data_IF_269499914855
#
_entry.id   IF_269499914855
#
_cell.length_a   1.000
_cell.length_b   1.000
_cell.length_c   1.000
_cell.angle_alpha   90.00
_cell.angle_beta   90.00
_cell.angle_gamma   90.00
#
_symmetry.space_group_name_H-M   'P 1'
#
loop_
_entity.id
_entity.type
_entity.pdbx_description
1 polymer ?
#
# COMPACT_ATOMS: atom_id res chain seq x y z
N UNK A 1 19.56 -8.48 37.80
CA UNK A 1 19.98 -8.24 36.03
C UNK A 1 19.23 -7.82 35.62
N UNK A 2 18.80 -6.22 34.98
CA UNK A 2 18.18 -6.15 34.28
C UNK A 2 17.93 -7.19 33.20
N UNK A 3 16.58 -7.30 32.77
CA UNK A 3 15.89 -8.52 32.02
C UNK A 3 16.28 -7.28 30.54
N UNK A 4 16.86 -7.68 29.36
CA UNK A 4 17.07 -6.71 28.33
C UNK A 4 15.74 -7.77 27.20
N UNK A 5 14.99 -6.83 27.49
CA UNK A 5 13.80 -6.82 26.20
C UNK A 5 14.37 -6.79 25.11
N UNK A 6 13.87 -7.91 24.20
CA UNK A 6 14.70 -7.86 22.67
C UNK A 6 14.39 -6.83 22.20
N UNK A 7 14.86 -5.87 21.63
CA UNK A 7 14.83 -4.77 20.75
C UNK A 7 13.55 -4.52 19.42
N UNK A 8 12.09 -3.94 20.00
CA UNK A 8 11.31 -4.27 19.01
C UNK A 8 11.77 -3.97 17.48
N UNK A 9 11.18 -4.68 16.46
CA UNK A 9 12.03 -4.73 15.20
C UNK A 9 11.72 -3.02 14.92
N UNK A 10 12.87 -2.65 14.29
CA UNK A 10 12.54 -0.78 13.65
C UNK A 10 11.48 -1.06 12.77
N UNK A 11 10.58 0.45 12.60
CA UNK A 11 9.92 0.66 12.28
C UNK A 11 9.55 0.54 10.78
N UNK A 12 8.51 -0.62 10.63
CA UNK A 12 8.04 -0.31 9.11
C UNK A 12 6.78 0.49 8.78
N UNK A 13 7.14 1.05 7.31
CA UNK A 13 6.24 2.08 6.76
C UNK A 13 4.60 2.08 7.02
N UNK A 14 4.53 0.48 7.38
CA UNK A 14 3.06 0.29 8.26
C UNK A 14 2.87 0.58 9.57
N UNK A 15 3.55 -0.03 10.17
CA UNK A 15 3.95 -0.04 11.62
C UNK A 15 4.77 1.01 12.18
N UNK A 16 3.95 1.89 12.88
CA UNK A 16 4.31 3.24 13.59
C UNK A 16 4.97 2.05 15.13
N UNK A 17 6.31 2.15 15.84
CA UNK A 17 6.75 1.72 16.84
C UNK A 17 6.35 3.06 18.49
N UNK A 18 6.43 4.36 18.37
CA UNK A 18 5.85 5.02 18.64
C UNK A 18 4.04 5.34 18.74
N UNK A 19 3.58 5.11 19.80
CA UNK A 19 1.69 5.46 20.01
C UNK A 19 1.64 6.92 19.57
N UNK A 20 2.40 8.15 19.76
CA UNK A 20 2.10 8.84 19.36
C UNK A 20 1.85 9.43 18.03
N UNK A 21 2.73 9.04 17.13
CA UNK A 21 2.87 8.66 15.77
C UNK A 21 1.78 8.22 15.05
N UNK A 22 1.59 6.92 15.48
CA UNK A 22 -0.07 6.27 14.89
C UNK A 22 -1.14 6.77 15.31
N UNK A 23 -1.53 8.02 15.84
CA UNK A 23 -2.28 8.31 15.76
C UNK A 23 -2.84 9.47 14.11
N UNK A 24 -1.64 9.58 13.00
CA UNK A 24 -1.97 10.50 12.07
C UNK A 24 -1.94 9.18 11.11
N UNK A 25 -3.13 9.45 9.87
CA UNK A 25 -2.89 8.72 9.02
C UNK A 25 -1.57 9.25 8.07
N UNK A 26 -0.79 7.70 7.46
CA UNK A 26 -0.39 8.07 6.05
C UNK A 26 -0.82 7.89 4.70
N UNK A 27 -0.50 9.08 4.34
CA UNK A 27 -1.23 8.76 2.78
C UNK A 27 -0.13 9.20 1.83
N UNK A 28 -0.17 7.81 0.86
CA UNK A 28 0.89 7.40 -0.16
C UNK A 28 -0.04 7.04 -1.39
N UNK A 29 1.11 6.89 -2.36
CA UNK A 29 0.65 6.16 -3.55
C UNK A 29 1.02 4.53 -3.59
N UNK A 30 0.30 4.02 -3.71
CA UNK A 30 1.16 2.66 -3.77
C UNK A 30 2.72 2.34 -4.79
N UNK A 31 2.80 3.04 -5.45
CA UNK A 31 4.10 3.27 -5.97
C UNK A 31 4.63 3.72 -5.05
N UNK A 32 4.88 4.83 -4.62
CA UNK A 32 5.98 5.66 -3.23
C UNK A 32 5.71 4.52 -2.22
N UNK A 33 4.42 3.62 -1.85
CA UNK A 33 4.66 2.69 -0.62
C UNK A 33 5.63 1.66 -0.73
N UNK A 34 5.76 1.07 -2.39
CA UNK A 34 6.62 -0.21 -2.57
C UNK A 34 8.01 0.39 -2.84
N UNK A 35 8.31 1.90 -3.08
CA UNK A 35 9.64 2.61 -3.08
C UNK A 35 10.41 2.46 -1.49
N UNK A 36 9.24 2.77 -0.84
CA UNK A 36 9.45 2.96 0.60
C UNK A 36 10.04 1.89 1.40
N UNK A 37 9.31 0.54 0.90
CA UNK A 37 9.06 -0.70 1.37
C UNK A 37 10.93 -1.31 1.41
N UNK A 38 11.26 -0.97 -0.38
CA UNK A 38 12.57 -1.25 -0.94
C UNK A 38 13.72 -0.56 0.01
N UNK A 39 13.44 1.04 0.59
CA UNK A 39 14.11 1.21 1.09
C UNK A 39 14.66 1.59 2.54
N UNK A 40 13.79 1.34 3.54
CA UNK A 40 13.04 1.35 5.21
C UNK A 40 12.80 0.32 5.62
N UNK A 41 12.01 -0.43 5.03
CA UNK A 41 11.57 -2.02 5.63
C UNK A 41 13.01 -3.14 5.83
N UNK A 42 12.91 -2.84 7.67
CA UNK A 42 14.69 -3.74 7.33
C UNK A 42 14.66 -5.26 7.14
N UNK A 43 13.16 -6.16 7.21
CA UNK A 43 13.37 -6.88 6.57
C UNK A 43 12.83 -7.30 4.89
N UNK A 44 12.35 -6.07 5.02
CA UNK A 44 11.97 -6.40 3.26
C UNK A 44 10.48 -6.82 3.10
N UNK A 45 10.11 -7.26 2.24
CA UNK A 45 8.54 -7.94 1.41
C UNK A 45 8.09 -8.67 2.66
N UNK A 46 7.00 -8.45 2.66
CA UNK A 46 6.19 -9.58 3.44
C UNK A 46 6.01 -9.29 4.98
N UNK A 47 6.80 -8.07 5.80
CA UNK A 47 6.33 -7.70 7.25
C UNK A 47 5.07 -7.30 7.30
N UNK A 48 4.11 -7.14 6.88
CA UNK A 48 2.64 -6.82 6.47
C UNK A 48 1.65 -7.68 5.82
N UNK A 49 1.22 -8.31 6.41
CA UNK A 49 0.27 -9.60 5.85
C UNK A 49 -1.15 -9.18 6.09
N UNK A 50 -1.80 -9.34 5.13
CA UNK A 50 -2.95 -8.98 4.74
C UNK A 50 -4.12 -9.88 5.40
N UNK A 51 -5.11 -9.78 6.21
CA UNK A 51 -5.74 -10.86 7.16
C UNK A 51 -7.27 -10.72 6.36
N UNK A 52 -7.34 -10.01 5.85
CA UNK A 52 -8.74 -9.35 5.91
C UNK A 52 -9.46 -8.16 4.43
N UNK A 53 -9.67 -8.29 3.63
CA UNK A 53 -10.11 -7.25 2.69
C UNK A 53 -11.48 -6.74 2.63
N UNK A 54 -12.17 -5.66 3.18
CA UNK A 54 -13.56 -5.53 2.78
C UNK A 54 -13.58 -4.74 1.60
N UNK A 55 -14.54 -4.60 0.59
CA UNK A 55 -14.60 -4.11 -0.39
C UNK A 55 -16.21 -3.37 0.12
N UNK A 56 -16.13 -1.88 0.29
CA UNK A 56 -16.60 -0.98 0.84
C UNK A 56 -17.25 0.08 0.17
N UNK A 57 -18.58 0.59 0.12
CA UNK A 57 -19.54 1.72 -0.46
C UNK A 57 -19.47 2.75 0.76
N UNK A 58 -19.30 4.12 0.14
CA UNK A 58 -18.98 5.62 1.50
C UNK A 58 -19.89 5.59 1.52
N UNK A 59 -20.47 6.23 2.41
CA UNK A 59 -22.34 6.69 3.10
C UNK A 59 -22.40 7.91 2.75
N UNK A 60 -20.99 8.63 3.06
CA UNK A 60 -20.99 10.10 2.18
C UNK A 60 -20.91 10.39 1.09
N UNK A 61 -20.08 9.43 0.26
CA UNK A 61 -20.15 9.39 -1.48
C UNK A 61 -20.80 8.15 -1.74
N UNK A 62 -22.33 8.09 -1.95
CA UNK A 62 -22.86 6.90 -2.42
C UNK A 62 -22.15 6.48 -4.26
N UNK A 63 -21.48 7.00 -4.53
CA UNK A 63 -20.85 6.60 -6.07
C UNK A 63 -19.43 6.61 -5.76
N UNK A 64 -18.84 6.43 -4.64
CA UNK A 64 -17.22 5.96 -4.66
C UNK A 64 -17.62 4.55 -3.51
N UNK A 65 -16.71 3.70 -4.02
CA UNK A 65 -16.17 2.82 -3.69
C UNK A 65 -14.58 2.12 -3.39
N UNK A 66 -14.50 1.53 -2.52
CA UNK A 66 -13.05 1.43 -1.86
C UNK A 66 -12.77 0.57 -0.80
N UNK A 67 -11.43 -0.05 -1.07
CA UNK A 67 -11.16 -1.63 -0.39
C UNK A 67 -10.48 -0.55 1.03
N UNK A 68 -10.65 -1.69 2.24
CA UNK A 68 -10.29 -1.72 3.81
C UNK A 68 -9.27 -3.27 3.68
N UNK A 69 -7.94 -2.72 3.90
CA UNK A 69 -6.76 -3.75 4.10
C UNK A 69 -6.67 -4.20 5.45
N UNK A 70 -6.84 -4.82 6.08
CA UNK A 70 -6.66 -5.05 7.60
C UNK A 70 -4.97 -5.92 7.44
N UNK A 71 -4.33 -5.57 8.16
CA UNK A 71 -2.60 -5.77 7.94
C UNK A 71 -2.34 -6.12 8.91
N UNK A 72 -1.20 -7.26 9.55
CA UNK A 72 -0.85 -7.44 10.54
C UNK A 72 1.07 -7.72 10.71
N UNK A 73 1.85 -6.92 11.37
CA UNK A 73 2.70 -7.52 11.58
C UNK A 73 3.06 -9.09 11.29
N UNK A 74 3.72 -9.52 10.92
CA UNK A 74 4.40 -11.20 11.02
C UNK A 74 5.13 -11.17 11.94
N UNK A 75 5.99 -10.46 12.81
CA UNK A 75 7.15 -10.45 13.57
C UNK A 75 6.42 -10.50 15.12
N UNK A 76 5.18 -9.22 15.20
CA UNK A 76 4.82 -8.44 16.45
C UNK A 76 2.97 -8.91 15.85
N UNK A 77 2.18 -10.14 16.36
CA UNK A 77 0.87 -10.14 15.77
C UNK A 77 -0.26 -9.04 16.42
N UNK A 78 0.04 -8.37 17.68
CA UNK A 78 -0.25 -7.29 18.40
C UNK A 78 -0.51 -6.27 17.63
N UNK A 79 0.28 -6.10 16.79
CA UNK A 79 0.57 -4.40 15.52
C UNK A 79 -0.53 -5.10 14.54
N UNK A 80 -1.16 -4.05 14.23
CA UNK A 80 -2.28 -4.25 13.28
C UNK A 80 -1.95 -2.71 12.63
N UNK A 81 -3.14 -2.70 11.52
CA UNK A 81 -2.99 -1.50 11.08
C UNK A 81 -3.78 -1.96 10.11
N UNK A 82 -4.38 -1.00 9.28
CA UNK A 82 -5.59 -0.71 8.03
C UNK A 82 -5.35 0.18 6.99
N UNK A 83 -5.19 -0.27 5.94
CA UNK A 83 -4.84 0.37 4.42
C UNK A 83 -5.99 0.72 4.07
N UNK A 84 -6.59 2.16 3.74
CA UNK A 84 -7.66 2.28 2.82
C UNK A 84 -7.01 2.82 1.71
N UNK A 85 -7.73 2.12 0.21
CA UNK A 85 -7.24 1.99 -1.30
C UNK A 85 -8.33 2.71 -1.62
N UNK A 86 -8.07 3.68 -2.63
CA UNK A 86 -9.03 4.52 -2.63
C UNK A 86 -8.55 5.49 -4.13
N UNK A 87 -9.03 5.47 -5.46
CA UNK A 87 -9.01 6.19 -6.67
C UNK A 87 -9.84 7.82 -6.63
N UNK A 88 -9.36 8.52 -6.86
CA UNK A 88 -9.99 9.69 -6.86
C UNK A 88 -9.86 10.65 -8.62
N UNK A 89 -10.97 12.10 -8.68
CA UNK A 89 -9.73 12.55 -9.49
C UNK A 89 -8.84 13.30 -9.14
N UNK A 90 -7.54 14.14 -9.06
CA UNK A 90 -6.70 15.08 -8.59
C UNK A 90 -7.38 16.19 -8.43
N UNK A 91 -8.48 16.67 -9.54
CA UNK A 91 -9.09 18.07 -9.40
C UNK A 91 -10.66 18.02 -8.45
N UNK A 92 -10.82 16.62 -7.90
CA UNK A 92 -11.67 16.71 -6.82
C UNK A 92 -10.85 16.46 -5.11
N UNK A 93 -9.73 16.52 -5.35
CA UNK A 93 -8.89 16.91 -3.91
C UNK A 93 -9.27 17.69 -3.14
N UNK A 94 -10.64 18.44 -2.50
CA UNK A 94 -10.64 19.10 -1.86
C UNK A 94 -11.38 18.48 -0.74
N UNK A 95 -10.89 18.27 0.63
CA UNK A 95 -12.01 17.40 1.66
C UNK A 95 -13.23 18.39 1.95
N UNK A 96 -13.78 18.17 1.45
CA UNK A 96 -15.46 18.73 1.38
C UNK A 96 -16.11 19.37 0.64
N UNK A 97 -16.24 19.44 -0.12
CA UNK A 97 -16.68 20.18 -1.52
C UNK A 97 -17.54 18.93 -2.16
N UNK A 98 -18.85 18.66 -2.07
CA UNK A 98 -20.11 18.43 -2.53
C UNK A 98 -20.04 17.80 -4.09
N UNK A 99 -20.80 16.29 -4.26
CA UNK A 99 -21.69 15.71 -5.39
C UNK A 99 -21.07 16.71 -6.43
N UNK A 100 -20.67 15.58 -7.62
CA UNK A 100 -19.97 16.25 -9.31
C UNK A 100 -21.80 15.98 -9.59
N UNK A 101 -22.06 16.73 -10.73
CA UNK A 101 -23.48 17.41 -11.33
C UNK A 101 -24.13 16.07 -11.74
N UNK A 102 -25.29 15.37 -11.38
CA UNK A 102 -25.72 14.57 -11.56
C UNK A 102 -25.90 14.95 -13.30
N UNK A 103 -25.31 13.98 -13.98
CA UNK A 103 -25.81 13.62 -15.23
C UNK A 103 -27.14 12.65 -15.69
N UNK A 104 -27.98 13.29 -16.76
CA UNK A 104 -28.84 12.18 -17.44
C UNK A 104 -28.60 10.82 -17.85
N UNK A 105 -29.27 9.74 -17.29
CA UNK A 105 -29.03 8.63 -17.96
C UNK A 105 -28.96 8.45 -19.75
N UNK A 106 -29.35 9.41 -20.51
CA UNK A 106 -28.99 9.40 -21.82
C UNK A 106 -27.38 9.52 -21.90
N UNK A 107 -26.75 10.37 -21.33
CA UNK A 107 -25.23 10.71 -21.53
C UNK A 107 -24.65 9.64 -21.64
N UNK A 108 -24.73 8.12 -21.11
CA UNK A 108 -23.83 7.46 -21.11
C UNK A 108 -24.06 6.23 -21.99
N UNK A 109 -24.10 7.12 -23.11
CA UNK A 109 -24.77 5.38 -24.44
C UNK A 109 -23.61 5.54 -25.10
N UNK A 110 -22.49 6.11 -24.81
CA UNK A 110 -21.31 5.84 -26.04
C UNK A 110 -20.07 6.61 -25.79
N UNK A 111 -18.85 6.10 -25.31
CA UNK A 111 -17.26 6.39 -24.80
C UNK A 111 -16.80 7.02 -25.99
N UNK A 112 -17.25 6.53 -26.86
CA UNK A 112 -16.49 7.10 -28.10
C UNK A 112 -16.92 8.56 -28.56
N UNK A 113 -17.98 8.51 -28.19
CA UNK A 113 -18.68 9.92 -28.50
C UNK A 113 -18.09 10.87 -27.44
N UNK A 114 -18.41 10.50 -26.22
CA UNK A 114 -17.89 11.11 -24.91
C UNK A 114 -16.49 11.63 -24.84
N UNK A 115 -15.19 11.02 -25.40
CA UNK A 115 -14.01 11.16 -25.97
C UNK A 115 -13.90 12.26 -26.98
N UNK A 116 -14.32 12.31 -27.78
CA UNK A 116 -14.71 13.05 -29.50
C UNK A 116 -14.96 14.71 -28.97
N UNK A 117 -16.18 14.78 -27.84
CA UNK A 117 -16.99 15.94 -27.90
C UNK A 117 -17.08 16.84 -26.47
N UNK A 118 -15.51 15.94 -25.51
CA UNK A 118 -15.03 17.07 -24.97
C UNK A 118 -13.60 16.40 -23.74
N UNK A 119 -12.84 17.24 -23.74
CA UNK A 119 -11.63 16.55 -22.92
C UNK A 119 -11.64 17.09 -21.63
N UNK A 120 -12.75 17.96 -21.45
CA UNK A 120 -13.25 18.01 -20.00
C UNK A 120 -13.40 17.12 -18.94
N UNK A 121 -14.25 15.95 -19.54
CA UNK A 121 -14.72 15.00 -18.89
C UNK A 121 -13.91 13.79 -18.21
N UNK A 122 -12.60 14.39 -18.33
CA UNK A 122 -11.55 13.58 -18.12
C UNK A 122 -10.50 14.27 -17.20
N UNK A 123 -10.57 13.70 -15.90
CA UNK A 123 -9.37 14.52 -14.83
C UNK A 123 -8.20 13.54 -14.53
N UNK A 124 -7.28 14.08 -14.33
CA UNK A 124 -5.78 12.67 -13.43
C UNK A 124 -6.65 12.22 -12.48
N UNK A 125 -6.36 10.87 -12.91
CA UNK A 125 -6.60 9.62 -11.61
C UNK A 125 -5.29 9.97 -10.88
N UNK A 126 -5.88 9.73 -9.33
CA UNK A 126 -4.87 9.91 -8.39
C UNK A 126 -5.22 8.58 -7.45
N UNK A 127 -4.23 7.40 -7.17
CA UNK A 127 -4.67 6.74 -6.18
C UNK A 127 -3.83 6.59 -4.56
N UNK A 128 -4.93 6.71 -3.41
CA UNK A 128 -4.41 7.00 -2.41
C UNK A 128 -4.26 5.42 -1.37
N UNK A 129 -3.63 5.38 -0.68
CA UNK A 129 -2.86 4.22 -0.20
C UNK A 129 -2.69 5.02 1.10
N UNK A 130 -3.87 5.08 2.21
CA UNK A 130 -4.03 5.70 3.31
C UNK A 130 -4.25 4.89 4.57
N UNK A 131 -2.89 4.33 5.07
CA UNK A 131 -2.41 4.03 6.39
C UNK A 131 -2.93 4.69 7.84
N UNK A 132 -3.22 3.31 8.62
CA UNK A 132 -3.78 3.95 10.17
C UNK A 132 -3.39 2.86 10.58
N UNK A 133 -3.03 3.24 12.43
CA UNK A 133 -2.78 2.00 12.80
C UNK A 133 -3.79 2.28 14.25
N UNK A 134 -5.14 3.27 13.94
CA UNK A 134 -6.36 3.44 14.30
C UNK A 134 -7.06 2.33 13.87
N UNK A 135 -7.49 0.98 14.11
CA UNK A 135 -8.21 -0.53 13.99
C UNK A 135 -9.43 0.31 14.20
N UNK A 136 -9.66 0.57 15.39
CA UNK A 136 -11.37 0.84 16.11
C UNK A 136 -11.95 2.07 15.45
N UNK A 137 -11.24 3.33 15.05
CA UNK A 137 -11.43 4.41 14.46
C UNK A 137 -12.79 3.92 13.03
N UNK A 138 -14.04 4.64 13.85
CA UNK A 138 -14.94 4.59 13.27
C UNK A 138 -15.08 4.76 11.54
N UNK A 139 -15.41 3.66 10.96
CA UNK A 139 -15.24 3.89 9.14
C UNK A 139 -16.18 4.09 8.46
N UNK A 140 -16.33 5.13 7.91
CA UNK A 140 -17.34 5.28 7.15
C UNK A 140 -17.56 4.57 5.76
N UNK A 141 -18.56 4.07 5.64
CA UNK A 141 -19.77 3.53 4.40
C UNK A 141 -19.99 1.67 4.93
N UNK A 142 -20.46 1.23 4.13
CA UNK A 142 -20.83 0.10 4.18
C UNK A 142 -20.53 -0.72 3.35
N UNK A 143 -20.27 -2.09 4.36
CA UNK A 143 -19.40 -3.60 3.54
C UNK A 143 -20.53 -3.95 2.21
N UNK A 144 -19.67 -3.84 1.66
CA UNK A 144 -20.32 -4.34 -0.01
C UNK A 144 -19.74 -5.98 0.25
N UNK A 145 -18.58 -6.36 0.23
CA UNK A 145 -17.89 -7.78 0.45
C UNK A 145 -16.74 -7.87 0.96
N UNK A 146 -16.21 -9.18 1.79
CA UNK A 146 -15.35 -9.83 2.40
C UNK A 146 -15.05 -10.59 2.12
N UNK A 147 -13.26 -10.50 1.93
CA UNK A 147 -12.44 -11.41 2.20
C UNK A 147 -11.56 -11.79 3.18
N UNK A 148 -11.94 -12.87 3.64
CA UNK A 148 -11.20 -13.48 4.67
C UNK A 148 -9.70 -14.85 4.30
N UNK A 149 -8.69 -13.99 4.73
CA UNK A 149 -7.39 -15.04 4.32
C UNK A 149 -6.87 -16.14 5.46
N UNK A 150 -6.79 -16.85 5.30
CA UNK A 150 -6.36 -17.70 6.12
C UNK A 150 -5.09 -17.17 7.20
N UNK A 151 -4.85 -17.96 7.91
CA UNK A 151 -3.41 -18.09 8.84
C UNK A 151 -2.38 -18.49 7.99
N UNK A 152 -2.59 -19.17 7.38
CA UNK A 152 -1.17 -19.58 5.79
C UNK A 152 -1.18 -18.61 4.90
N UNK A 153 -1.91 -17.75 4.61
CA UNK A 153 -1.57 -17.25 3.17
C UNK A 153 -0.52 -16.40 3.53
N UNK A 154 0.04 -16.23 2.56
CA UNK A 154 1.43 -15.27 2.39
C UNK A 154 0.96 -13.73 1.54
N UNK A 155 -0.68 -13.83 1.40
CA UNK A 155 -0.73 -12.33 0.74
C UNK A 155 -0.18 -10.70 1.69
N UNK A 156 0.70 -10.04 0.60
CA UNK A 156 1.06 -9.31 1.83
C UNK A 156 0.55 -7.55 1.53
N UNK A 157 0.91 -7.07 2.17
CA UNK A 157 0.28 -5.36 1.55
C UNK A 157 1.41 -5.28 0.38
N UNK A 158 2.28 -5.60 0.47
CA UNK A 158 3.55 -5.21 -0.68
C UNK A 158 2.48 -5.77 -1.86
N UNK A 159 2.58 -6.60 -1.75
CA UNK A 159 1.60 -7.60 -2.94
C UNK A 159 -0.14 -6.40 -3.72
N UNK A 160 -0.71 -6.37 -2.37
CA UNK A 160 -1.52 -5.48 -2.51
C UNK A 160 -1.05 -3.74 -3.53
N UNK A 161 -0.04 -3.35 -3.05
CA UNK A 161 0.43 -2.29 -3.27
C UNK A 161 0.36 -2.25 -4.95
N UNK A 162 1.26 -3.62 -5.17
CA UNK A 162 2.11 -4.28 -6.66
C UNK A 162 0.33 -4.47 -7.55
N UNK A 163 -0.36 -4.99 -6.97
CA UNK A 163 -1.88 -4.81 -7.64
C UNK A 163 -2.36 -3.71 -8.10
N UNK A 164 -2.51 -2.80 -6.93
CA UNK A 164 -3.14 -1.25 -6.95
C UNK A 164 -2.02 -0.55 -8.29
N UNK A 165 -0.62 -0.79 -8.51
CA UNK A 165 0.20 0.05 -9.46
C UNK A 165 0.05 -0.74 -10.84
N UNK A 166 -0.65 -2.09 -10.69
CA UNK A 166 -0.82 -2.43 -12.01
C UNK A 166 -1.84 -1.84 -12.68
N UNK A 167 -3.61 -1.83 -11.52
CA UNK A 167 -3.98 -1.36 -12.27
C UNK A 167 -4.42 -0.07 -12.23
N UNK A 168 -3.56 0.62 -11.47
CA UNK A 168 -3.20 2.19 -11.73
C UNK A 168 -2.94 2.73 -13.36
N UNK A 169 -1.72 1.38 -13.60
CA UNK A 169 -0.89 2.06 -15.10
C UNK A 169 -2.04 1.20 -16.39
N UNK A 170 -3.52 0.66 -16.16
CA UNK A 170 -3.94 0.75 -17.19
C UNK A 170 -5.20 1.86 -17.39
N UNK A 171 -5.00 2.66 -16.30
CA UNK A 171 -6.16 3.68 -16.83
C UNK A 171 -5.70 4.91 -15.57
N UNK A 172 -4.83 5.85 -16.87
CA UNK A 172 -4.13 6.65 -15.78
C UNK A 172 -5.17 7.73 -15.61
N UNK A 173 -5.66 8.19 -16.65
CA UNK A 173 -7.04 9.34 -17.02
C UNK A 173 -8.14 8.69 -15.79
N UNK A 174 -8.71 9.56 -15.67
CA UNK A 174 -9.89 9.42 -14.57
C UNK A 174 -11.47 10.10 -15.05
N UNK A 175 -12.15 8.97 -14.89
CA UNK A 175 -13.46 9.07 -15.70
C UNK A 175 -14.93 9.47 -14.77
N UNK A 176 -15.09 10.54 -14.26
CA UNK A 176 -16.20 10.50 -13.32
C UNK A 176 -17.58 10.12 -13.30
N UNK A 177 -17.86 9.93 -15.01
CA UNK A 177 -18.92 9.36 -15.65
C UNK A 177 -18.72 8.06 -15.36
N UNK A 178 -17.26 7.29 -15.51
CA UNK A 178 -17.37 6.33 -15.43
C UNK A 178 -16.87 5.32 -14.19
N UNK A 179 -17.08 6.81 -13.20
CA UNK A 179 -17.05 6.24 -11.63
C UNK A 179 -15.74 5.09 -11.58
N UNK A 180 -14.76 5.85 -12.26
CA UNK A 180 -13.23 4.57 -11.75
C UNK A 180 -13.07 4.42 -10.54
N UNK A 181 -13.57 4.87 -9.29
CA UNK A 181 -13.29 4.66 -7.94
C UNK A 181 -14.21 2.93 -7.90
N UNK A 182 -15.11 2.73 -8.37
CA UNK A 182 -15.94 1.53 -8.36
C UNK A 182 -15.09 0.22 -9.52
N UNK A 183 -14.65 0.98 -10.14
CA UNK A 183 -13.52 -0.13 -11.49
C UNK A 183 -12.44 -0.62 -10.20
N UNK A 184 -11.49 0.77 -9.96
CA UNK A 184 -10.39 0.33 -9.34
C UNK A 184 -10.71 -0.59 -8.20
N UNK A 185 -11.67 -0.25 -7.18
CA UNK A 185 -11.65 -0.97 -6.25
C UNK A 185 -12.52 -2.32 -6.75
N UNK A 186 -12.94 -2.50 -7.09
CA UNK A 186 -13.41 -3.66 -8.35
C UNK A 186 -12.48 -4.77 -9.12
N UNK A 187 -11.40 -4.26 -9.20
CA UNK A 187 -10.81 -5.10 -9.99
C UNK A 187 -9.76 -5.06 -9.51
N UNK A 188 -8.86 -4.50 -8.69
CA UNK A 188 -7.95 -4.86 -7.31
C UNK A 188 -8.45 -6.15 -6.83
N UNK A 189 -10.02 -5.94 -6.24
CA UNK A 189 -10.75 -6.65 -5.68
C UNK A 189 -10.71 -8.26 -6.25
N UNK A 190 -11.04 -8.43 -7.72
CA UNK A 190 -11.17 -9.41 -8.51
C UNK A 190 -9.74 -9.75 -8.75
N UNK A 191 -8.73 -9.10 -9.00
CA UNK A 191 -7.38 -9.84 -8.95
C UNK A 191 -6.93 -10.43 -8.20
N UNK A 192 -7.27 -10.33 -6.64
CA UNK A 192 -6.57 -10.87 -5.37
C UNK A 192 -7.73 -12.60 -5.53
N UNK A 193 -8.75 -12.10 -6.01
CA UNK A 193 -9.90 -13.45 -5.83
C UNK A 193 -9.38 -14.45 -7.05
N UNK A 194 -8.44 -13.64 -7.93
CA UNK A 194 -8.43 -14.72 -9.05
C UNK A 194 -7.00 -15.67 -8.49
N UNK A 195 -5.87 -14.75 -8.17
CA UNK A 195 -4.91 -14.75 -7.46
C UNK A 195 -4.80 -15.94 -6.09
N UNK A 196 -5.74 -15.80 -5.12
CA UNK A 196 -5.98 -16.32 -4.19
C UNK A 196 -7.24 -17.19 -4.06
N UNK A 197 -7.95 -17.75 -5.11
CA UNK A 197 -9.34 -18.53 -5.03
C UNK A 197 -9.51 -19.76 -4.58
N UNK A 198 -7.95 -20.42 -4.09
CA UNK A 198 -7.94 -21.21 -2.97
C UNK A 198 -7.73 -20.99 -2.13
N UNK A 199 -7.33 -19.73 -0.90
CA UNK A 199 -6.66 -19.86 0.03
C UNK A 199 -7.83 -18.30 0.49
N UNK A 200 -8.51 -17.99 -0.11
CA UNK A 200 -9.63 -17.05 0.97
C UNK A 200 -11.31 -17.44 1.17
N UNK A 201 -11.59 -17.13 2.06
CA UNK A 201 -13.37 -17.09 2.16
C UNK A 201 -13.96 -15.85 1.69
N UNK A 202 -15.14 -15.79 1.24
CA UNK A 202 -15.54 -14.48 0.35
C UNK A 202 -16.60 -14.44 1.26
N UNK A 203 -17.18 -13.59 1.80
CA UNK A 203 -18.48 -13.69 2.62
C UNK A 203 -19.22 -12.17 1.99
N UNK A 204 -20.48 -12.59 1.32
CA UNK A 204 -20.96 -11.59 0.70
C UNK A 204 -21.62 -11.02 1.91
N UNK A 205 -21.87 -9.44 2.38
CA UNK A 205 -22.96 -8.69 3.13
C UNK A 205 -24.12 -8.39 2.28
N UNK A 206 -25.15 -8.26 2.98
CA UNK A 206 -26.39 -7.11 2.23
C UNK A 206 -26.21 -6.02 1.63
N UNK A 207 -25.31 -5.35 1.64
CA UNK A 207 -24.61 -4.12 0.67
C UNK A 207 -23.94 -4.68 -0.66
N UNK A 208 -23.83 -6.04 -0.80
CA UNK A 208 -23.44 -6.44 -1.92
C UNK A 208 -23.95 -6.47 -3.24
N UNK A 209 -26.04 -6.68 -3.12
CA UNK A 209 -26.70 -5.64 -3.90
C UNK A 209 -26.04 -4.59 -4.87
N UNK A 210 -25.54 -3.30 -3.66
CA UNK A 210 -24.95 -1.97 -4.20
C UNK A 210 -24.03 -2.05 -5.25
N UNK A 211 -23.20 -3.11 -4.92
CA UNK A 211 -21.74 -3.10 -5.84
C UNK A 211 -21.78 -2.33 -6.73
N UNK A 212 -21.21 -1.87 -7.33
CA UNK A 212 -20.86 -0.89 -8.77
C UNK A 212 -22.06 -0.67 -9.26
N UNK A 213 -22.89 -0.31 -8.01
CA UNK A 213 -24.05 0.48 -8.31
C UNK A 213 -23.92 2.71 -7.97
N UNK A 214 -24.51 3.67 -8.90
CA UNK A 214 -24.27 5.11 -8.84
C UNK A 214 -25.92 5.50 -9.33
N UNK A 215 -26.19 6.21 -8.48
CA UNK A 215 -27.92 6.71 -7.90
C UNK A 215 -28.76 5.62 -8.15
N UNK A 216 -28.27 4.33 -7.37
CA UNK A 216 -29.65 3.08 -7.81
C UNK A 216 -29.52 2.28 -9.50
N UNK A 217 -28.49 2.65 -10.19
CA UNK A 217 -28.02 2.39 -11.46
C UNK A 217 -27.07 1.42 -11.79
N UNK A 218 -27.38 0.18 -12.09
CA UNK A 218 -26.22 -0.79 -12.39
C UNK A 218 -24.80 0.09 -13.22
N UNK A 219 -23.57 0.48 -12.78
CA UNK A 219 -22.71 1.14 -13.54
C UNK A 219 -21.91 0.07 -15.20
N UNK A 220 -22.00 -0.35 -16.09
CA UNK A 220 -21.23 -1.02 -16.81
C UNK A 220 -19.41 -0.85 -17.10
N UNK A 221 -19.04 -1.67 -15.69
CA UNK A 221 -17.36 -1.40 -15.44
C UNK A 221 -16.75 -1.60 -17.18
N UNK A 222 -17.63 -2.67 -17.66
CA UNK A 222 -17.02 -3.32 -18.83
C UNK A 222 -16.81 -1.97 -20.01
N UNK A 223 -17.60 -0.76 -19.61
CA UNK A 223 -17.29 0.43 -20.74
C UNK A 223 -16.43 0.60 -20.69
N UNK A 224 -15.43 1.05 -19.64
CA UNK A 224 -14.59 2.50 -19.52
C UNK A 224 -13.24 1.13 -19.18
N UNK A 225 -13.27 -0.10 -19.67
CA UNK A 225 -12.28 -0.84 -19.19
C UNK A 225 -11.66 -1.80 -20.82
N UNK A 226 -11.11 -1.64 -21.51
CA UNK A 226 -10.50 -2.17 -22.46
C UNK A 226 -10.36 -3.71 -22.11
N UNK A 227 -11.10 -4.86 -23.08
CA UNK A 227 -10.90 -6.10 -22.51
C UNK A 227 -9.57 -6.82 -22.19
N UNK A 228 -8.53 -6.63 -23.03
CA UNK A 228 -6.84 -6.70 -22.48
C UNK A 228 -6.55 -5.76 -20.89
N UNK A 229 -7.38 -5.31 -20.26
CA UNK A 229 -7.55 -5.49 -19.14
C UNK A 229 -8.69 -5.41 -17.89
N UNK A 230 -9.26 -6.64 -18.39
CA UNK A 230 -9.96 -7.49 -17.64
C UNK A 230 -9.24 -7.95 -16.42
N UNK A 231 -9.65 -8.61 -15.47
CA UNK A 231 -9.15 -9.06 -13.76
C UNK A 231 -8.11 -10.20 -14.07
N UNK A 232 -8.67 -10.64 -14.74
CA UNK A 232 -7.73 -12.15 -15.59
C UNK A 232 -6.39 -12.13 -16.36
N UNK A 233 -6.01 -11.14 -16.87
CA UNK A 233 -5.41 -10.43 -17.45
C UNK A 233 -4.61 -9.63 -16.93
N UNK A 234 -5.05 -8.73 -15.93
CA UNK A 234 -4.19 -8.32 -15.12
C UNK A 234 -3.62 -8.55 -13.63
N UNK A 235 -4.41 -10.10 -13.33
CA UNK A 235 -3.63 -11.23 -12.60
C UNK A 235 -2.22 -11.65 -12.96
N UNK A 236 -2.62 -12.27 -14.34
CA UNK A 236 -1.42 -12.97 -15.44
C UNK A 236 -0.23 -11.64 -15.40
N UNK A 237 -0.83 -10.38 -15.64
CA UNK A 237 0.32 -9.43 -15.41
C UNK A 237 1.20 -9.50 -14.00
N UNK A 238 0.20 -9.58 -12.98
CA UNK A 238 0.80 -9.55 -11.85
C UNK A 238 1.87 -10.78 -11.96
N UNK A 239 1.54 -12.14 -11.74
CA UNK A 239 2.17 -13.33 -11.64
C UNK A 239 3.27 -12.66 -12.16
N UNK A 240 3.67 -12.34 -13.37
CA UNK A 240 5.04 -12.40 -14.02
C UNK A 240 5.99 -10.78 -13.05
N UNK A 241 4.96 -9.83 -13.04
CA UNK A 241 6.23 -8.72 -12.71
C UNK A 241 6.20 -8.70 -11.37
N UNK A 242 5.66 -9.56 -9.96
CA UNK A 242 5.72 -9.45 -8.44
C UNK A 242 6.79 -10.37 -8.33
N UNK A 243 7.30 -11.49 -8.50
CA UNK A 243 8.48 -12.43 -8.79
C UNK A 243 9.77 -11.70 -8.89
N UNK A 244 9.73 -10.74 -9.91
CA UNK A 244 11.02 -9.87 -10.65
C UNK A 244 11.00 -8.87 -9.31
N UNK A 245 10.10 -7.98 -9.14
CA UNK A 245 9.99 -7.10 -8.05
C UNK A 245 10.38 -7.49 -6.61
N UNK A 246 9.79 -8.70 -6.40
CA UNK A 246 10.44 -9.07 -5.28
C UNK A 246 11.77 -9.30 -4.75
N UNK A 247 12.39 -9.98 -5.97
CA UNK A 247 13.56 -9.97 -6.35
C UNK A 247 14.49 -8.85 -6.39
N UNK A 248 14.10 -7.19 -6.85
CA UNK A 248 14.41 -6.22 -6.68
C UNK A 248 14.66 -5.40 -5.88
N UNK A 249 13.63 -5.75 -4.93
CA UNK A 249 13.65 -5.41 -3.32
C UNK A 249 15.01 -5.97 -2.44
N UNK A 250 15.03 -7.36 -2.41
CA UNK A 250 15.84 -8.30 -1.38
C UNK A 250 17.44 -7.83 -2.15
N UNK A 251 17.41 -7.48 -3.65
CA UNK A 251 18.62 -7.08 -4.14
C UNK A 251 19.01 -5.64 -3.20
N UNK A 252 18.14 -4.96 -3.36
CA UNK A 252 18.71 -3.39 -3.03
C UNK A 252 18.84 -3.81 -1.60
N UNK A 253 18.23 -4.59 -0.76
CA UNK A 253 18.33 -4.14 0.50
C UNK A 253 20.24 -5.44 0.98
N UNK A 254 20.20 -6.45 0.17
CA UNK A 254 21.48 -6.94 0.62
C UNK A 254 22.48 -5.64 -0.03
N UNK A 255 22.40 -5.39 -0.86
CA UNK A 255 23.71 -3.65 -1.36
C UNK A 255 23.79 -2.85 -0.10
N UNK A 256 22.73 -2.74 0.32
CA UNK A 256 22.44 -2.08 1.39
C UNK A 256 23.21 -2.37 2.80
N UNK A 257 22.58 -3.48 2.93
CA UNK A 257 23.62 -4.16 3.91
C UNK A 257 24.61 -4.12 4.30
N UNK A 258 25.36 -4.71 3.10
CA UNK A 258 26.73 -4.81 2.63
C UNK A 258 27.51 -3.66 2.52
N UNK A 259 26.74 -2.35 2.40
CA UNK A 259 27.27 -0.77 2.44
C UNK A 259 27.35 -0.46 3.82
N UNK A 260 26.74 -0.79 4.71
CA UNK A 260 26.16 -0.63 6.54
C UNK A 260 27.31 -1.33 6.94
N UNK A 261 27.74 -2.42 6.50
CA UNK A 261 28.17 -3.65 7.39
C UNK A 261 29.67 -2.69 7.12
N UNK A 262 30.23 -2.16 5.83
CA UNK A 262 31.54 -1.70 5.27
C UNK A 262 31.70 -0.35 6.27
N UNK A 263 30.49 0.33 6.47
CA UNK A 263 30.50 1.76 7.02
C UNK A 263 31.09 1.78 8.73
N UNK A 264 30.07 0.50 9.06
CA UNK A 264 30.62 0.05 10.54
C UNK A 264 32.34 -0.52 10.85
N UNK A 265 32.70 -1.36 10.00
CA UNK A 265 33.84 -1.77 9.86
C UNK A 265 34.56 -0.72 9.45
N UNK A 266 34.61 0.09 8.53
CA UNK A 266 35.17 1.51 8.73
C UNK A 266 35.51 2.43 9.89
N UNK A 267 34.29 2.41 10.47
CA UNK A 267 34.32 3.34 11.98
C UNK A 267 34.89 2.32 12.61
N UNK A 268 34.67 1.31 13.47
CA UNK A 268 35.43 0.73 14.04
C UNK A 268 37.24 0.48 13.59
N UNK A 269 37.23 0.83 12.49
CA UNK A 269 38.65 0.48 12.06
C UNK A 269 39.54 1.98 12.54
N UNK A 270 38.49 2.95 12.23
CA UNK A 270 39.30 4.82 12.77
C UNK A 270 39.41 4.46 14.24
N UNK A 271 38.46 3.87 15.04
CA UNK A 271 38.31 4.07 16.26
C UNK A 271 39.16 3.37 17.12
N UNK A 272 39.80 1.92 16.38
CA UNK A 272 40.79 1.38 16.83
C UNK A 272 42.38 1.85 16.69
N UNK A 273 42.11 3.11 15.10
CA UNK A 273 43.69 3.13 14.84
C UNK A 273 43.51 4.43 15.84
N UNK A 274 42.51 5.22 16.26
CA UNK A 274 42.59 6.34 17.21
C UNK A 274 43.08 5.73 18.46
N UNK A 275 42.87 4.96 19.20
CA UNK A 275 43.33 4.01 20.59
C UNK A 275 44.46 3.76 20.22
N UNK A 276 44.70 3.02 19.45
CA UNK A 276 47.10 2.74 19.14
C UNK A 276 47.63 4.22 18.89
N UNK A 277 47.13 5.05 18.43
CA UNK A 277 47.90 6.03 18.71
C UNK A 277 48.08 6.68 19.89
N UNK A 278 46.63 6.74 20.58
CA UNK A 278 46.80 7.20 22.31
C UNK A 278 47.46 6.49 22.86
N UNK A 279 47.68 4.93 22.60
CA UNK A 279 48.45 3.92 23.13
C UNK A 279 50.21 4.16 23.11
N UNK A 280 50.72 4.56 21.61
CA UNK A 280 51.87 4.60 21.58
C UNK A 280 52.06 6.07 22.27
N UNK A 281 51.55 6.90 22.58
CA UNK A 281 51.38 8.13 22.73
C UNK A 281 51.78 8.02 24.56
N UNK A 282 50.98 7.33 25.08
CA UNK A 282 50.94 6.87 26.38
C UNK A 282 52.19 5.96 26.94
N UNK A 283 52.67 4.99 26.07
CA UNK A 283 53.97 4.17 26.06
C UNK A 283 55.08 5.22 26.31
N UNK A 284 54.99 6.58 25.44
CA UNK A 284 55.99 7.74 25.18
C UNK A 284 56.63 8.16 26.72
N UNK A 285 54.62 8.85 27.04
CA UNK A 285 54.99 9.12 28.21
C UNK A 285 55.73 8.75 29.17
N UNK A 286 55.19 7.26 29.26
CA UNK A 286 55.32 6.42 30.39
C UNK A 286 57.18 6.56 30.45
N UNK A 287 57.56 5.90 29.05
CA UNK A 287 59.42 5.87 29.24
C UNK A 287 60.20 6.99 29.77
N UNK A 288 59.96 8.76 29.40
CA UNK A 288 60.27 9.58 29.68
C UNK A 288 60.01 9.59 31.53
N UNK A 289 58.94 9.03 32.08
CA UNK A 289 58.82 9.30 33.09
C UNK A 289 59.62 8.47 33.76
N UNK A 290 60.01 6.91 33.54
CA UNK A 290 60.90 6.04 33.65
C UNK A 290 62.44 6.49 34.16
N UNK A 291 62.71 7.49 32.63
CA UNK A 291 64.09 8.00 32.58
C UNK A 291 64.75 8.73 33.82
N UNK A 292 63.66 9.77 34.32
CA UNK A 292 63.92 10.44 35.56
C UNK A 292 64.35 10.14 36.55
#
# INVERSE_FOLDING_TARGET
>A
MPILHPLEPENTIVFETDERTRREPRIQSARRYLTDVARYCPNGVGEAVVKKIEHRKSSGAPHHEFLLCYVQDCNVPTRLAVIRIERFNQDDVTPDKGVPPALSPAALLSLDAMRSSSPSLFGKAVDLFTITCDIDAKRSGDTLSTLIFDDNSDFTADEAAMICKIASECADEYNALGHQCFWYAGVIYKIIQEIYSTSIAETQAEGNRRKGMGHGVKIPTQMFIPPEHAPKNLAQTHLQRWPTWKADIERVKQEKWGDGELRRDRGLQQELNIKDKEIAELRKRLKECTRA
#
